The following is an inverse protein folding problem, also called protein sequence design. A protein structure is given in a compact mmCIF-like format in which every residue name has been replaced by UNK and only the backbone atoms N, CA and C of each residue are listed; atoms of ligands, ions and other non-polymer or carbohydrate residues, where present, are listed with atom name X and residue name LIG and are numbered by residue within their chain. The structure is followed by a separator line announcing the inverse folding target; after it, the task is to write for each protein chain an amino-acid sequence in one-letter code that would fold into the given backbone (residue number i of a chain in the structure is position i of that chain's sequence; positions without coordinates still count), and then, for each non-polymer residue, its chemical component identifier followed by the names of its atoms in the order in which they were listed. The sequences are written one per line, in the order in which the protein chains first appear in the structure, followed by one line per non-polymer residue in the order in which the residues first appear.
data_IF_815565523865
#
_entry.id   IF_815565523865
#
_cell.length_a   1.000
_cell.length_b   1.000
_cell.length_c   1.000
_cell.angle_alpha   90.00
_cell.angle_beta   90.00
_cell.angle_gamma   90.00
#
_symmetry.space_group_name_H-M   'P 1'
#
loop_
_entity.id
_entity.type
_entity.pdbx_description
1 polymer ?
#
# COMPACT_ATOMS: atom_id res chain seq x y z
N UNK A 1 7.87 -9.23 -7.70
CA UNK A 1 6.40 -8.57 -7.19
C UNK A 1 6.82 -7.32 -7.14
N UNK A 2 8.18 -7.19 -5.97
CA UNK A 2 8.31 -6.21 -5.71
C UNK A 2 8.90 -4.18 -6.44
N UNK A 3 8.77 -5.01 -7.49
CA UNK A 3 9.05 -3.84 -8.56
C UNK A 3 8.09 -3.71 -9.45
N UNK A 4 7.03 -4.39 -9.43
CA UNK A 4 6.09 -3.99 -10.13
C UNK A 4 4.70 -3.53 -9.13
N UNK A 5 5.30 -3.38 -7.74
CA UNK A 5 4.64 -2.58 -6.65
C UNK A 5 5.23 -1.28 -7.12
N UNK A 6 6.47 -1.21 -6.56
CA UNK A 6 7.17 -0.09 -6.76
C UNK A 6 6.42 1.35 -7.86
N UNK A 7 6.56 0.45 -9.01
CA UNK A 7 6.12 1.32 -10.66
C UNK A 7 4.56 1.82 -10.49
N UNK A 8 3.97 0.53 -9.70
CA UNK A 8 2.44 0.87 -10.12
C UNK A 8 1.91 2.16 -8.97
N UNK A 9 2.94 1.81 -7.47
CA UNK A 9 2.68 2.68 -6.40
C UNK A 9 3.15 4.10 -6.99
N UNK A 10 4.13 4.10 -7.49
CA UNK A 10 4.59 5.70 -8.21
C UNK A 10 3.65 6.21 -9.10
N UNK A 11 2.98 4.99 -9.97
CA UNK A 11 2.19 5.73 -10.89
C UNK A 11 1.17 6.12 -10.52
N UNK A 12 0.03 5.74 -9.57
CA UNK A 12 -0.66 5.52 -8.99
C UNK A 12 -1.06 7.05 -7.71
N UNK A 13 0.09 7.35 -7.00
CA UNK A 13 0.70 8.21 -6.26
C UNK A 13 0.62 9.68 -7.18
N UNK A 14 1.57 9.52 -8.13
CA UNK A 14 1.21 10.60 -9.28
C UNK A 14 0.46 11.00 -10.01
N UNK A 15 -0.80 9.83 -9.96
CA UNK A 15 -1.93 10.47 -10.72
C UNK A 15 -3.25 11.01 -9.74
N UNK A 16 -2.72 10.35 -9.06
CA UNK A 16 -3.07 10.62 -7.23
C UNK A 16 -3.26 12.01 -7.00
N UNK A 17 -1.30 12.87 -7.01
CA UNK A 17 -1.29 13.86 -7.05
C UNK A 17 -1.71 14.99 -7.95
N UNK A 18 -2.06 14.39 -8.84
CA UNK A 18 -2.27 15.10 -10.24
C UNK A 18 -3.90 15.52 -10.22
N UNK A 19 -4.53 14.64 -10.07
CA UNK A 19 -6.22 14.56 -10.53
C UNK A 19 -6.99 14.38 -9.39
N UNK A 20 -6.12 13.87 -8.09
CA UNK A 20 -7.46 14.29 -6.80
C UNK A 20 -8.36 12.66 -6.99
N UNK A 21 -8.45 12.12 -7.70
CA UNK A 21 -9.04 10.92 -8.47
C UNK A 21 -8.19 9.57 -8.44
N UNK A 22 -8.52 8.67 -7.94
CA UNK A 22 -7.74 6.88 -8.77
C UNK A 22 -9.33 6.54 -9.36
N UNK A 23 -8.96 6.76 -10.33
CA UNK A 23 -9.96 5.83 -11.54
C UNK A 23 -10.36 4.55 -11.10
N UNK A 24 -11.75 3.87 -11.00
CA UNK A 24 -12.39 2.62 -11.40
C UNK A 24 -11.12 1.70 -12.28
N UNK A 25 -10.65 2.64 -13.02
CA UNK A 25 -9.83 1.92 -14.78
C UNK A 25 -8.63 1.47 -14.63
N UNK A 26 -8.04 2.39 -13.65
CA UNK A 26 -6.77 1.84 -13.17
C UNK A 26 -6.75 1.04 -11.86
N UNK A 27 -7.45 0.95 -11.15
CA UNK A 27 -7.50 0.10 -10.20
C UNK A 27 -8.14 -1.74 -10.80
N UNK A 28 -8.96 -1.46 -12.07
CA UNK A 28 -9.07 -2.63 -12.20
C UNK A 28 -7.46 -3.43 -12.96
N UNK A 29 -7.18 -2.21 -14.30
CA UNK A 29 -6.14 -2.56 -14.66
C UNK A 29 -5.09 -2.93 -14.23
N UNK A 30 -4.65 -2.74 -12.76
CA UNK A 30 -3.68 -3.02 -11.55
C UNK A 30 -3.83 -4.25 -10.99
N UNK A 31 -5.59 -4.37 -10.72
CA UNK A 31 -5.69 -6.17 -10.80
C UNK A 31 -5.33 -6.93 -11.51
N UNK A 32 -5.28 -6.60 -13.00
CA UNK A 32 -5.25 -7.61 -13.97
C UNK A 32 -3.82 -8.08 -14.08
N UNK A 33 -3.13 -7.02 -13.93
CA UNK A 33 -1.58 -6.74 -13.93
C UNK A 33 -1.11 -7.80 -12.76
N UNK A 34 -1.56 -7.03 -11.75
CA UNK A 34 -0.62 -8.06 -10.35
C UNK A 34 -1.17 -9.57 -10.43
N UNK A 35 -2.42 -10.02 -10.96
CA UNK A 35 -2.78 -11.23 -11.32
C UNK A 35 -2.23 -11.76 -12.09
N UNK A 36 -1.54 -11.66 -13.32
CA UNK A 36 -0.68 -11.86 -14.28
C UNK A 36 0.65 -12.39 -13.71
N UNK A 37 1.01 -10.89 -13.28
CA UNK A 37 2.41 -11.34 -12.55
C UNK A 37 2.34 -12.12 -11.13
N UNK A 38 1.65 -12.51 -10.57
CA UNK A 38 1.40 -13.47 -9.54
C UNK A 38 1.08 -14.83 -10.37
N UNK A 39 0.50 -15.22 -11.45
CA UNK A 39 0.30 -16.23 -11.88
C UNK A 39 1.97 -16.67 -12.67
N UNK A 40 2.46 -15.55 -13.23
CA UNK A 40 3.90 -15.62 -13.99
C UNK A 40 5.32 -16.24 -12.77
N UNK A 41 5.25 -15.64 -11.66
CA UNK A 41 5.72 -15.86 -10.04
C UNK A 41 5.92 -16.14 -8.96
N UNK A 42 4.34 -17.33 -9.46
CA UNK A 42 4.04 -18.13 -8.30
C UNK A 42 3.84 -17.44 -7.24
N UNK A 43 3.82 -16.64 -6.77
CA UNK A 43 3.37 -15.82 -6.00
C UNK A 43 2.20 -16.03 -4.93
N UNK A 44 2.44 -16.02 -3.89
CA UNK A 44 1.36 -15.86 -2.65
C UNK A 44 0.26 -14.95 -2.86
N UNK A 45 -0.80 -15.16 -2.46
CA UNK A 45 -2.01 -13.82 -2.28
C UNK A 45 -2.66 -13.96 -0.96
N UNK A 46 -2.89 -13.26 -0.45
CA UNK A 46 -3.52 -12.67 0.82
C UNK A 46 -4.58 -12.40 1.21
N UNK A 47 -6.17 -13.31 0.61
CA UNK A 47 -7.59 -12.61 0.58
C UNK A 47 -8.11 -12.18 1.90
N UNK A 48 -7.19 -13.37 2.98
CA UNK A 48 -7.84 -12.87 4.48
C UNK A 48 -7.31 -11.58 4.92
N UNK A 49 -6.26 -10.64 4.42
CA UNK A 49 -6.09 -9.71 4.37
C UNK A 49 -7.00 -8.49 3.80
N UNK A 50 -7.53 -8.67 2.43
CA UNK A 50 -8.26 -7.92 1.85
C UNK A 50 -9.47 -8.27 2.62
N UNK A 51 -10.18 -9.24 3.17
CA UNK A 51 -11.44 -9.76 3.56
C UNK A 51 -11.68 -8.37 5.11
N UNK A 52 -10.12 -8.52 5.78
CA UNK A 52 -10.30 -7.71 6.78
C UNK A 52 -10.09 -5.92 6.77
N UNK A 53 -9.17 -5.89 5.93
CA UNK A 53 -9.82 -4.48 4.96
C UNK A 53 -10.91 -3.97 4.73
N UNK A 54 -11.69 -5.02 3.57
CA UNK A 54 -13.18 -4.24 3.28
C UNK A 54 -13.91 -4.74 4.76
N UNK A 55 -13.66 -5.36 5.78
CA UNK A 55 -14.72 -5.35 7.51
C UNK A 55 -14.39 -4.31 7.45
N UNK A 56 -13.72 -3.28 7.53
CA UNK A 56 -13.00 -2.18 8.29
C UNK A 56 -13.81 -1.30 7.54
N UNK A 57 -13.81 -0.96 6.18
CA UNK A 57 -13.92 0.06 5.08
C UNK A 57 -15.31 0.76 5.43
N UNK A 58 -16.42 0.31 5.97
CA UNK A 58 -17.53 1.50 6.17
C UNK A 58 -16.79 2.03 7.68
N UNK A 59 -16.36 1.52 8.46
CA UNK A 59 -15.60 2.54 9.70
C UNK A 59 -15.13 3.62 9.13
N UNK A 60 -14.20 3.72 8.14
CA UNK A 60 -13.23 4.59 7.40
C UNK A 60 -13.96 5.38 6.61
N UNK A 61 -15.01 4.88 5.76
CA UNK A 61 -16.31 5.78 5.26
C UNK A 61 -16.80 6.67 6.27
N UNK A 62 -17.29 6.08 7.56
CA UNK A 62 -17.91 7.00 8.04
C UNK A 62 -17.24 8.62 9.03
N UNK A 63 -15.58 7.69 8.66
CA UNK A 63 -14.71 8.87 9.05
C UNK A 63 -13.66 10.21 7.77
N UNK A 64 -15.04 9.60 6.59
CA UNK A 64 -14.41 10.92 5.53
C UNK A 64 -13.16 10.01 4.46
N UNK A 65 -12.87 8.97 5.10
CA UNK A 65 -11.57 7.90 4.19
C UNK A 65 -12.48 8.29 2.49
N UNK A 66 -11.57 8.55 1.36
CA UNK A 66 -11.71 8.34 -0.05
C UNK A 66 -11.83 6.86 -0.03
N UNK A 67 -13.59 6.49 -0.67
CA UNK A 67 -13.63 5.06 -1.65
C UNK A 67 -12.53 4.51 -2.41
N UNK A 68 -12.09 5.24 -3.17
CA UNK A 68 -11.19 5.45 -3.66
C UNK A 68 -9.87 4.56 -3.20
N UNK A 69 -9.20 5.25 -1.96
CA UNK A 69 -8.10 5.24 -1.17
C UNK A 69 -8.44 3.62 -0.52
N UNK A 70 -9.34 3.39 -0.11
CA UNK A 70 -10.28 2.01 0.29
C UNK A 70 -10.29 0.96 -0.60
N UNK A 71 -10.31 1.16 -2.00
CA UNK A 71 -10.11 0.20 -2.73
C UNK A 71 -8.66 -0.05 -3.20
N UNK A 72 -8.13 0.86 -3.51
CA UNK A 72 -6.66 0.85 -3.35
C UNK A 72 -6.21 -0.05 -2.23
N UNK A 73 -6.66 0.46 -0.96
CA UNK A 73 -6.00 -0.40 0.50
C UNK A 73 -6.07 -1.86 0.04
N UNK A 74 -7.56 -2.51 -0.23
CA UNK A 74 -7.88 -3.55 -0.40
C UNK A 74 -7.27 -4.12 -1.31
N UNK A 75 -6.91 -3.82 -2.90
CA UNK A 75 -5.86 -4.28 -3.88
C UNK A 75 -4.70 -4.70 -3.21
N UNK A 76 -4.49 -3.84 -2.77
CA UNK A 76 -2.41 -3.84 -2.32
C UNK A 76 -2.63 -4.56 -0.98
N UNK A 77 -3.60 -5.21 -0.17
CA UNK A 77 -3.44 -5.74 0.61
C UNK A 77 -3.66 -7.29 0.14
N UNK A 78 -4.55 -7.52 -0.64
CA UNK A 78 -4.73 -8.85 -1.71
C UNK A 78 -3.45 -9.51 -1.77
N UNK A 79 -2.71 -8.84 -2.51
CA UNK A 79 -1.47 -9.32 -3.34
C UNK A 79 -0.05 -8.46 -2.35
N UNK A 80 0.12 -8.19 -1.28
CA UNK A 80 1.43 -7.59 -0.72
C UNK A 80 1.23 -8.20 1.14
N UNK A 81 0.47 -8.02 1.55
CA UNK A 81 -0.15 -7.81 2.91
C UNK A 81 -0.49 -9.19 3.21
N UNK A 82 0.71 -9.63 4.08
CA UNK A 82 0.10 -11.27 4.37
C UNK A 82 -0.50 -10.65 5.66
N UNK A 83 -1.32 -11.90 6.52
CA UNK A 83 -1.98 -11.66 7.37
C UNK A 83 -1.08 -12.12 8.83
N UNK A 84 -1.00 -10.88 9.47
CA UNK A 84 0.19 -11.73 10.29
C UNK A 84 0.03 -9.90 11.15
N UNK A 85 0.76 -9.91 13.08
CA UNK A 85 0.11 -9.04 13.41
C UNK A 85 1.57 -7.91 13.27
N UNK A 86 2.76 -8.70 12.89
CA UNK A 86 3.93 -8.47 12.72
C UNK A 86 4.12 -7.27 11.23
N UNK A 87 3.22 -7.57 9.89
CA UNK A 87 2.95 -6.87 8.95
C UNK A 87 2.05 -5.89 9.52
N UNK A 88 1.25 -5.86 10.62
CA UNK A 88 -0.09 -4.64 10.79
C UNK A 88 1.22 -3.49 11.74
N UNK A 89 1.50 -3.92 12.20
CA UNK A 89 2.27 -2.84 12.85
C UNK A 89 3.52 -2.43 12.01
N UNK A 90 4.28 -3.20 11.27
CA UNK A 90 4.73 -2.48 9.93
C UNK A 90 3.90 -1.28 9.12
N UNK A 91 3.05 -1.93 8.90
CA UNK A 91 2.20 -1.06 7.89
C UNK A 91 1.95 0.23 8.71
N UNK A 92 1.51 0.28 9.64
CA UNK A 92 1.05 1.15 10.55
C UNK A 92 2.47 2.47 11.17
N UNK A 93 3.15 1.48 11.11
CA UNK A 93 4.71 2.45 11.25
C UNK A 93 5.05 3.38 9.80
N UNK A 94 5.18 2.47 8.79
CA UNK A 94 5.13 3.03 7.27
C UNK A 94 4.45 3.96 7.47
N UNK A 95 2.88 3.87 7.27
CA UNK A 95 1.78 4.65 6.66
C UNK A 95 2.13 5.72 7.81
N UNK A 96 2.22 5.71 9.50
CA UNK A 96 2.83 7.10 10.45
C UNK A 96 3.72 8.02 9.98
N UNK A 97 5.13 7.29 9.28
CA UNK A 97 6.57 8.00 9.09
C UNK A 97 5.86 8.88 7.91
N UNK A 98 5.53 8.02 6.79
CA UNK A 98 4.79 8.13 4.98
C UNK A 98 4.01 9.64 5.55
N UNK A 99 2.39 9.56 6.41
CA UNK A 99 2.04 10.39 6.40
C UNK A 99 2.70 11.98 6.89
N UNK A 100 3.30 11.97 8.34
CA UNK A 100 4.47 12.72 8.90
C UNK A 100 4.35 13.15 7.32
N UNK A 101 5.43 12.67 6.86
CA UNK A 101 6.31 13.10 5.93
C UNK A 101 5.56 14.17 4.59
N UNK A 102 4.46 13.54 4.46
CA UNK A 102 3.76 14.06 3.58
C UNK A 102 3.03 15.54 4.18
N UNK A 103 2.41 15.33 5.48
CA UNK A 103 2.34 16.85 6.07
C UNK A 103 3.41 17.73 6.18
N UNK A 104 5.06 17.10 6.84
CA UNK A 104 5.50 18.28 6.80
C UNK A 104 5.88 18.62 5.37
N UNK A 105 5.90 17.84 4.65
CA UNK A 105 6.25 18.57 3.30
C UNK A 105 4.87 19.93 2.42
N UNK A 106 3.44 19.50 2.93
CA UNK A 106 3.24 20.18 2.89
C UNK A 106 2.61 21.59 3.62
N UNK A 107 3.04 21.55 4.45
CA UNK A 107 3.40 22.97 5.12
C UNK A 107 4.31 23.06 4.80
N UNK A 108 5.64 23.13 4.53
CA UNK A 108 6.70 23.58 4.40
C UNK A 108 6.06 24.25 3.22
N UNK A 109 5.30 23.89 2.28
CA UNK A 109 5.41 24.57 0.35
C UNK A 109 4.17 25.65 1.07
N UNK A 110 3.89 25.72 2.16
CA UNK A 110 3.05 26.97 2.22
C UNK A 110 0.84 27.06 1.65
N UNK A 111 0.88 25.43 0.87
CA UNK A 111 -0.19 24.95 0.87
C UNK A 111 -1.40 24.89 2.12
N UNK A 112 -2.30 25.38 2.30
CA UNK A 112 -3.38 25.69 3.48
C UNK A 112 -3.34 23.83 3.92
N UNK A 113 -3.39 23.44 5.07
CA UNK A 113 -4.05 22.24 5.76
C UNK A 113 -5.55 21.91 5.69
N UNK A 114 -6.25 23.01 5.04
CA UNK A 114 -6.85 22.49 4.35
C UNK A 114 -7.43 22.19 3.02
N UNK A 115 -5.94 21.72 2.00
CA UNK A 115 -5.91 20.92 0.80
C UNK A 115 -6.19 19.61 1.56
N UNK A 116 -7.23 18.63 0.84
CA UNK A 116 -7.14 17.16 0.82
C UNK A 116 -5.95 16.55 0.51
N UNK A 117 -5.46 15.66 1.76
CA UNK A 117 -3.94 15.50 1.69
C UNK A 117 -4.28 13.83 1.04
N UNK A 118 -3.57 13.83 -0.05
CA UNK A 118 -3.14 12.67 -0.71
C UNK A 118 -3.36 11.46 0.08
N UNK A 119 -4.44 10.66 0.43
CA UNK A 119 -4.19 9.49 1.06
C UNK A 119 -3.05 7.99 0.16
N UNK A 120 -3.82 7.87 -0.45
CA UNK A 120 -3.05 7.07 -1.85
C UNK A 120 -1.29 6.99 -1.74
N UNK A 121 -0.79 8.08 -1.84
CA UNK A 121 1.00 8.40 -1.58
C UNK A 121 0.96 7.70 -0.09
N UNK A 122 0.28 8.11 0.93
CA UNK A 122 0.24 7.59 2.14
C UNK A 122 0.19 5.88 2.58
N UNK A 123 -0.41 4.93 1.56
CA UNK A 123 -0.80 3.86 1.88
C UNK A 123 0.46 3.23 0.68
N UNK A 124 0.26 3.26 -0.60
CA UNK A 124 1.87 2.98 -1.13
C UNK A 124 2.58 2.47 -0.69
N UNK A 125 3.35 4.03 0.28
CA UNK A 125 4.66 3.90 0.96
C UNK A 125 4.52 2.81 2.32
N UNK A 126 3.09 3.03 2.60
CA UNK A 126 3.48 1.89 3.89
C UNK A 126 3.37 0.29 3.46
N UNK A 127 2.51 0.14 2.31
CA UNK A 127 2.68 -1.39 1.82
C UNK A 127 4.32 -1.32 1.24
N UNK A 128 4.88 -0.47 0.85
CA UNK A 128 6.45 -0.56 0.15
C UNK A 128 7.21 -0.96 1.63
N UNK A 129 6.83 -0.15 2.59
CA UNK A 129 7.93 -0.24 3.67
C UNK A 129 7.72 -2.04 4.37
N UNK A 130 5.97 -2.23 4.32
CA UNK A 130 5.92 -3.98 4.96
C UNK A 130 6.64 -4.85 3.76
N UNK A 131 6.29 -4.53 2.30
CA UNK A 131 7.23 -5.20 1.18
C UNK A 131 8.85 -5.70 1.35
N UNK A 132 9.44 -4.10 1.53
CA UNK A 132 11.46 -4.38 2.20
C UNK A 132 11.19 -5.53 2.89
N UNK A 133 10.58 -4.62 4.25
CA UNK A 133 10.72 -5.66 5.62
C UNK A 133 10.96 -7.14 5.62
N UNK A 134 9.65 -7.73 4.99
CA UNK A 134 9.28 -8.89 4.28
C UNK A 134 10.58 -9.27 3.75
N UNK A 135 11.19 -9.24 3.06
CA UNK A 135 12.32 -9.11 2.07
C UNK A 135 13.39 -9.66 2.84
N UNK A 136 14.21 -8.83 3.62
CA UNK A 136 15.16 -8.28 4.28
C UNK A 136 14.53 -9.47 5.31
N UNK A 137 13.94 -9.68 6.21
CA UNK A 137 13.20 -10.79 7.02
C UNK A 137 13.46 -12.06 6.17
N UNK A 138 13.44 -12.42 5.21
CA UNK A 138 13.43 -14.14 4.48
C UNK A 138 15.36 -13.98 4.13
N UNK A 139 15.91 -12.89 3.36
CA UNK A 139 17.22 -12.72 3.83
C UNK A 139 17.97 -13.12 5.00
N UNK A 140 17.86 -12.61 5.61
CA UNK A 140 18.50 -13.12 6.92
C UNK A 140 17.88 -14.60 7.66
N UNK A 141 16.55 -14.80 7.28
CA UNK A 141 16.32 -16.68 8.02
C UNK A 141 17.27 -17.12 7.31
N UNK A 142 17.38 -17.00 5.59
CA UNK A 142 18.08 -18.23 4.41
C UNK A 142 19.84 -18.04 4.78
N UNK A 143 20.35 -16.30 5.33
CA UNK A 143 21.66 -16.05 5.81
C UNK A 143 22.25 -17.10 7.07
N UNK A 144 21.20 -17.47 8.16
CA UNK A 144 21.25 -18.36 9.33
C UNK A 144 21.08 -19.96 9.06
N UNK A 145 20.41 -19.97 7.91
CA UNK A 145 19.92 -21.80 7.77
C UNK A 145 21.45 -21.83 6.41
N UNK A 146 22.04 -21.35 6.31
CA UNK A 146 23.47 -21.56 5.17
C UNK A 146 24.91 -21.38 6.39
N UNK A 147 24.60 -21.10 7.56
CA UNK A 147 25.75 -21.19 8.53
C UNK A 147 25.94 -21.94 9.53
N UNK A 148 25.03 -23.67 9.05
CA UNK A 148 25.18 -24.73 9.83
C UNK A 148 25.39 -25.48 8.43
#
# INVERSE_FOLDING_TARGET
MYLALLVSSIYISSFDLKFHRISNKSLVASAFFFQLLQLLQRSPVHPRSALLVLAITPFFLLIGVGAGDLKLLILLSFFFLPFSLSTLVEFLAGFTVVSVYLILQTSLTRRSLRSNIALAPAICGAVIWCARSSEDLSQYVNALAYSR
#
